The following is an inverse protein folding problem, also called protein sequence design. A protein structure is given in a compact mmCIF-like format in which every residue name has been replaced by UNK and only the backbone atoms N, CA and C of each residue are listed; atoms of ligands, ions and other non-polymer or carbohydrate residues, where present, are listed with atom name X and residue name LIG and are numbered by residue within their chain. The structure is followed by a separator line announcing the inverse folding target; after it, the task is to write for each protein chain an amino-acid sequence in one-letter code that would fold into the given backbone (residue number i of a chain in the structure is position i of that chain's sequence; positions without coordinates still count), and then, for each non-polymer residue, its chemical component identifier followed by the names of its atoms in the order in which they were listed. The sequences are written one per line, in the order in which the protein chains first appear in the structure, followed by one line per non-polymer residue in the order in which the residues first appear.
data_IF_508542408609
#
_entry.id   IF_508542408609
#
_cell.length_a   1.000
_cell.length_b   1.000
_cell.length_c   1.000
_cell.angle_alpha   90.00
_cell.angle_beta   90.00
_cell.angle_gamma   90.00
#
_symmetry.space_group_name_H-M   'P 1'
#
loop_
_entity.id
_entity.type
_entity.pdbx_description
1 polymer ?
#
# COMPACT_ATOMS: atom_id res chain seq x y z
N UNK A 1 9.87 -21.64 7.25
CA UNK A 1 8.98 -21.85 7.18
C UNK A 1 8.04 -21.68 6.42
N UNK A 2 7.06 -22.53 5.64
CA UNK A 2 6.13 -21.83 4.55
C UNK A 2 4.98 -20.60 4.82
N UNK A 3 4.82 -19.98 3.68
CA UNK A 3 4.07 -17.97 3.50
C UNK A 3 3.23 -17.90 5.15
N UNK A 4 2.19 -19.40 5.06
CA UNK A 4 1.74 -19.35 6.44
C UNK A 4 2.29 -18.96 7.93
N UNK A 5 3.01 -19.83 7.96
CA UNK A 5 4.13 -19.37 9.15
C UNK A 5 4.43 -18.56 9.34
N UNK A 6 5.11 -17.64 8.04
CA UNK A 6 5.60 -16.43 8.23
C UNK A 6 4.73 -15.31 8.61
N UNK A 7 3.42 -15.70 7.88
CA UNK A 7 1.94 -14.68 8.53
C UNK A 7 1.68 -15.17 9.81
N UNK A 8 2.00 -15.88 10.54
CA UNK A 8 1.53 -16.22 11.80
C UNK A 8 2.78 -15.52 12.45
N UNK A 9 4.25 -15.17 12.45
CA UNK A 9 5.08 -15.06 13.01
C UNK A 9 5.08 -13.80 13.57
N UNK A 10 4.68 -12.65 12.38
CA UNK A 10 4.53 -11.18 13.43
C UNK A 10 4.32 -10.23 11.85
N UNK A 11 3.58 -9.29 12.11
CA UNK A 11 3.09 -7.73 12.05
C UNK A 11 4.53 -7.45 10.63
N UNK A 12 5.60 -7.97 10.62
CA UNK A 12 7.38 -7.43 9.84
C UNK A 12 6.75 -8.60 8.80
N UNK A 13 6.58 -9.01 9.25
CA UNK A 13 6.98 -10.49 8.36
C UNK A 13 5.57 -10.10 7.27
N UNK A 14 4.43 -9.93 7.61
CA UNK A 14 3.04 -9.59 7.06
C UNK A 14 3.67 -8.24 6.21
N UNK A 15 4.19 -7.43 6.86
CA UNK A 15 4.63 -6.02 5.89
C UNK A 15 5.63 -6.60 4.61
N UNK A 16 6.44 -7.50 4.82
CA UNK A 16 7.49 -8.03 4.01
C UNK A 16 7.11 -8.73 2.94
N UNK A 17 5.78 -9.66 3.15
CA UNK A 17 4.89 -9.98 2.20
C UNK A 17 4.28 -9.25 1.36
N UNK A 18 3.55 -8.12 2.03
CA UNK A 18 2.95 -6.51 1.15
C UNK A 18 4.20 -6.22 0.39
N UNK A 19 5.20 -5.77 0.96
CA UNK A 19 6.38 -5.69 -0.27
C UNK A 19 6.44 -6.24 -0.97
N UNK A 20 6.86 -7.86 -1.36
CA UNK A 20 7.27 -8.34 -2.14
C UNK A 20 6.05 -8.59 -3.14
N UNK A 21 5.07 -8.40 -2.48
CA UNK A 21 3.72 -8.56 -3.41
C UNK A 21 3.31 -7.27 -4.23
N UNK A 22 3.98 -6.10 -3.91
CA UNK A 22 3.63 -4.82 -4.84
C UNK A 22 5.27 -4.51 -5.54
N UNK A 23 6.09 -5.59 -5.11
CA UNK A 23 7.64 -5.43 -6.12
C UNK A 23 6.95 -6.41 -7.33
N UNK A 24 6.38 -7.85 -7.39
CA UNK A 24 5.98 -8.76 -8.26
C UNK A 24 4.78 -7.78 -9.52
N UNK A 25 4.59 -6.41 -9.23
CA UNK A 25 3.91 -5.89 -9.94
C UNK A 25 4.57 -4.27 -10.59
N UNK A 26 5.33 -4.55 -11.79
CA UNK A 26 6.45 -3.44 -11.93
C UNK A 26 5.01 -2.16 -12.04
N UNK A 27 3.70 -1.85 -12.49
CA UNK A 27 3.15 -0.99 -12.77
C UNK A 27 2.24 -0.91 -11.35
N UNK A 28 2.26 -1.79 -10.34
CA UNK A 28 2.03 -1.10 -9.22
C UNK A 28 3.06 -0.43 -8.39
N UNK A 29 3.94 -1.05 -8.56
CA UNK A 29 5.78 -0.57 -7.87
C UNK A 29 5.70 1.06 -8.50
N UNK A 30 5.65 1.13 -9.47
CA UNK A 30 5.30 2.30 -10.19
C UNK A 30 4.86 3.56 -9.87
N UNK A 31 3.21 2.67 -9.79
CA UNK A 31 2.31 4.33 -9.22
C UNK A 31 2.57 4.57 -7.52
N UNK A 32 2.55 3.67 -6.69
CA UNK A 32 3.31 3.68 -5.80
C UNK A 32 4.54 4.56 -5.54
N UNK A 33 5.54 4.20 -6.12
CA UNK A 33 6.58 5.32 -5.91
C UNK A 33 6.54 6.71 -6.92
N UNK A 34 5.75 6.91 -7.71
CA UNK A 34 5.32 8.00 -8.34
C UNK A 34 4.19 8.79 -7.81
N UNK A 35 3.56 8.53 -6.83
CA UNK A 35 2.36 8.89 -5.84
C UNK A 35 0.89 9.11 -6.52
N UNK A 36 0.86 7.95 -7.66
CA UNK A 36 0.12 8.20 -8.36
C UNK A 36 -1.42 7.20 -7.62
N UNK A 37 -1.55 7.60 -6.51
CA UNK A 37 -2.88 6.84 -5.58
C UNK A 37 -3.63 6.25 -6.32
N UNK A 38 -4.93 6.88 -6.94
CA UNK A 38 -5.43 6.43 -7.95
C UNK A 38 -5.04 5.13 -8.75
N UNK A 39 -4.55 5.38 -9.43
CA UNK A 39 -3.40 3.90 -9.97
C UNK A 39 -3.14 3.34 -9.22
N UNK A 40 -2.45 3.36 -8.11
CA UNK A 40 -2.11 2.26 -6.81
C UNK A 40 -3.24 1.78 -6.50
N UNK A 41 -4.33 2.76 -5.73
CA UNK A 41 -5.61 1.88 -5.57
C UNK A 41 -6.49 1.29 -6.37
N UNK A 42 -6.33 1.25 -7.79
CA UNK A 42 -7.94 0.11 -8.41
C UNK A 42 -6.72 -0.80 -8.49
N UNK A 43 -4.89 -0.69 -8.79
CA UNK A 43 -4.61 -2.14 -8.40
C UNK A 43 -4.74 -2.74 -7.45
N UNK A 44 -4.77 -2.50 -6.12
CA UNK A 44 -4.33 -2.39 -5.12
C UNK A 44 -5.97 -3.27 -4.33
N UNK A 45 -6.79 -2.29 -4.42
CA UNK A 45 -8.16 -2.54 -3.95
C UNK A 45 -9.07 -3.26 -5.42
N UNK A 46 -8.79 -3.32 -6.36
CA UNK A 46 -9.70 -3.74 -7.54
C UNK A 46 -10.64 -1.71 -7.79
N UNK A 47 -11.43 -2.65 -8.81
CA UNK A 47 -11.88 -1.39 -9.78
C UNK A 47 -13.24 -0.55 -9.05
N UNK A 48 -13.72 -1.02 -7.80
CA UNK A 48 -14.41 -0.43 -6.54
C UNK A 48 -13.75 0.35 -5.78
N UNK A 49 -12.21 1.12 -5.85
CA UNK A 49 -11.62 1.53 -5.07
C UNK A 49 -12.00 2.60 -4.46
N UNK A 50 -12.81 3.48 -5.61
CA UNK A 50 -13.64 4.65 -5.12
C UNK A 50 -14.61 4.87 -4.21
N UNK A 51 -15.27 3.59 -4.07
CA UNK A 51 -16.17 3.43 -3.48
C UNK A 51 -15.79 3.26 -1.79
N UNK A 52 -14.75 3.22 -1.56
CA UNK A 52 -14.07 3.40 0.13
C UNK A 52 -12.93 4.33 -0.22
N UNK A 53 -12.99 5.31 -0.78
CA UNK A 53 -12.04 6.86 -1.56
C UNK A 53 -10.87 6.50 -0.87
N UNK A 54 -10.02 5.29 -1.35
CA UNK A 54 -8.84 4.62 -1.17
C UNK A 54 -8.33 5.38 -1.90
N UNK A 55 -8.01 6.54 -2.62
CA UNK A 55 -7.09 6.81 -3.84
C UNK A 55 -7.24 8.28 -2.67
N UNK A 56 -8.07 8.88 -1.76
CA UNK A 56 -7.69 10.00 -1.19
C UNK A 56 -7.33 10.00 0.13
N UNK A 57 -7.48 8.68 0.56
CA UNK A 57 -7.16 8.77 2.06
C UNK A 57 -6.09 8.17 1.80
N UNK A 58 -5.30 7.96 0.82
CA UNK A 58 -3.39 7.44 0.44
C UNK A 58 -2.86 8.95 0.03
N UNK A 59 -3.31 9.80 -0.59
CA UNK A 59 -3.40 11.04 -1.19
C UNK A 59 -2.90 12.05 0.24
N UNK A 60 -4.01 12.18 1.18
CA UNK A 60 -4.52 12.80 2.32
C UNK A 60 -2.87 12.41 3.25
N UNK A 61 -3.05 11.23 3.17
CA UNK A 61 -2.02 10.45 4.15
C UNK A 61 -0.33 10.81 4.08
N UNK A 62 -0.31 10.61 3.05
CA UNK A 62 1.01 11.11 2.24
C UNK A 62 1.30 12.41 2.63
N UNK A 63 0.38 13.20 1.99
CA UNK A 63 0.48 14.74 2.01
C UNK A 63 0.67 15.38 4.26
N UNK A 64 0.18 14.53 4.82
CA UNK A 64 0.38 14.49 6.77
C UNK A 64 2.02 14.05 6.56
N UNK A 65 1.99 12.86 6.24
CA UNK A 65 3.25 12.47 6.64
C UNK A 65 4.74 13.31 6.27
N UNK A 66 4.52 13.77 4.75
CA UNK A 66 5.77 14.00 4.09
C UNK A 66 6.25 15.60 4.87
N UNK A 67 5.17 15.63 5.67
CA UNK A 67 5.48 17.13 6.18
C UNK A 67 5.91 17.51 7.32
N UNK A 68 6.30 16.07 8.22
CA UNK A 68 6.50 15.92 9.43
C UNK A 68 5.84 15.78 10.22
N UNK A 69 4.00 16.32 10.08
CA UNK A 69 3.40 15.71 11.53
C UNK A 69 3.23 14.14 11.52
N UNK A 70 3.93 13.84 12.44
CA UNK A 70 2.97 12.81 13.07
C UNK A 70 1.70 12.66 13.89
N UNK A 71 0.79 11.88 12.98
CA UNK A 71 -0.05 12.01 13.54
C UNK A 71 0.35 11.32 15.36
N UNK A 72 -0.23 12.28 16.28
CA UNK A 72 -0.59 11.68 17.85
C UNK A 72 -1.92 10.49 17.84
#
# INVERSE_FOLDING_TARGET
AGFAGAMEESSAQQLDAFVRFVRLDPAMLKALKGHQWAAFARRYNGPAYQDNLYDVKLARAHARYATGEVAA
#
